data_IF_307986476969
#
_entry.id   IF_307986476969
#
_cell.length_a   1.000
_cell.length_b   1.000
_cell.length_c   1.000
_cell.angle_alpha   90.00
_cell.angle_beta   90.00
_cell.angle_gamma   90.00
#
_symmetry.space_group_name_H-M   'P 1'
#
loop_
_entity.id
_entity.type
_entity.pdbx_description
1 polymer ?
#
# COMPACT_ATOMS: atom_id res chain seq x y z
N UNK A 1 -2.98 -0.34 -2.36
CA UNK A 1 -3.20 -1.46 -1.54
C UNK A 1 -3.99 -1.94 -2.09
N UNK A 2 -4.29 -3.71 -2.11
CA UNK A 2 -6.32 -4.14 -2.36
C UNK A 2 -6.46 -5.06 -0.95
N UNK A 3 -8.00 -4.87 -0.79
CA UNK A 3 -8.58 -5.94 -0.11
C UNK A 3 -9.50 -6.31 -0.73
N UNK A 4 -9.64 -7.98 -1.47
CA UNK A 4 -10.30 -8.47 -2.08
C UNK A 4 -10.75 -9.12 -1.25
N UNK A 5 -12.60 -8.73 -0.87
CA UNK A 5 -13.72 -9.84 -0.04
C UNK A 5 -13.84 -10.88 -0.97
N UNK A 6 -13.61 -10.68 -2.20
CA UNK A 6 -14.06 -11.67 -3.06
C UNK A 6 -13.22 -13.04 -2.95
N UNK A 7 -12.38 -12.70 -3.19
CA UNK A 7 -10.99 -13.54 -3.48
C UNK A 7 -10.55 -13.73 -1.69
N UNK A 8 -10.96 -12.94 -0.69
CA UNK A 8 -10.23 -13.44 0.09
C UNK A 8 -8.69 -13.22 0.66
N UNK A 9 -8.05 -12.20 -0.01
CA UNK A 9 -6.46 -11.25 0.03
C UNK A 9 -6.37 -10.21 0.20
N UNK A 10 -5.38 -9.72 0.75
CA UNK A 10 -4.68 -8.14 0.94
C UNK A 10 -3.61 -8.01 0.47
N UNK A 11 -3.82 -7.59 -0.41
CA UNK A 11 -2.33 -6.60 -1.24
C UNK A 11 -1.76 -5.90 -0.63
N UNK A 12 -0.44 -6.27 0.16
CA UNK A 12 0.33 -5.28 1.20
C UNK A 12 1.43 -4.31 -0.33
N UNK A 13 0.73 -2.80 -0.43
CA UNK A 13 1.27 -2.42 -1.64
C UNK A 13 3.09 -1.34 -0.77
N UNK A 14 4.00 -1.78 -1.29
CA UNK A 14 5.17 -1.43 -0.66
C UNK A 14 6.15 -0.54 -1.87
N UNK A 15 6.82 0.46 -1.66
CA UNK A 15 7.40 1.54 -2.09
C UNK A 15 8.83 0.83 -3.19
N UNK A 16 8.42 1.16 -4.35
CA UNK A 16 9.80 0.81 -5.41
C UNK A 16 9.32 -0.77 -5.95
N UNK A 17 8.89 -1.05 -5.89
CA UNK A 17 8.61 -3.09 -6.03
C UNK A 17 7.63 -3.11 -7.30
N UNK A 18 7.38 -2.44 -8.07
CA UNK A 18 6.39 -2.26 -9.43
C UNK A 18 5.38 -2.89 -8.72
N UNK A 19 4.62 -2.45 -7.53
CA UNK A 19 3.72 -2.72 -6.87
C UNK A 19 2.45 -2.00 -7.33
N UNK A 20 2.52 -0.88 -8.17
CA UNK A 20 1.43 -0.33 -9.16
C UNK A 20 0.99 -1.23 -10.12
N UNK A 21 1.83 -1.53 -10.48
CA UNK A 21 1.22 -2.63 -12.04
C UNK A 21 0.71 -3.82 -11.30
N UNK A 22 1.39 -4.37 -10.58
CA UNK A 22 0.52 -5.24 -9.77
C UNK A 22 -0.47 -5.22 -9.36
N UNK A 23 -0.94 -3.89 -8.59
CA UNK A 23 -2.06 -3.33 -8.33
C UNK A 23 -3.02 -3.40 -9.26
N UNK A 24 -3.14 -2.71 -10.66
CA UNK A 24 -3.95 -2.06 -11.52
C UNK A 24 -3.89 -4.03 -12.04
N UNK A 25 -3.18 -4.84 -12.12
CA UNK A 25 -3.68 -6.10 -12.82
C UNK A 25 -4.16 -6.80 -12.11
N UNK A 26 -4.18 -6.98 -10.83
CA UNK A 26 -5.15 -7.49 -9.11
C UNK A 26 -6.60 -6.48 -9.43
N UNK A 27 -6.79 -5.50 -10.12
CA UNK A 27 -7.95 -4.78 -10.00
C UNK A 27 -8.86 -5.08 -10.84
N UNK A 28 -8.51 -5.87 -11.97
CA UNK A 28 -9.58 -6.49 -12.99
C UNK A 28 -10.22 -7.53 -12.33
N UNK A 29 -9.70 -8.29 -11.27
CA UNK A 29 -10.40 -9.05 -10.91
C UNK A 29 -11.15 -8.95 -9.37
N UNK A 30 -11.35 -7.80 -9.31
CA UNK A 30 -11.84 -6.98 -8.16
C UNK A 30 -13.25 -7.38 -8.37
N UNK A 31 -14.25 -7.41 -6.80
CA UNK A 31 -15.49 -7.23 -6.65
C UNK A 31 -16.26 -5.59 -6.70
N UNK A 32 -17.63 -5.57 -6.53
CA UNK A 32 -18.32 -4.25 -6.08
C UNK A 32 -17.54 -4.13 -4.98
N UNK A 33 -17.67 -4.86 -4.13
CA UNK A 33 -17.54 -4.94 -2.32
C UNK A 33 -15.55 -4.99 -2.16
N UNK A 34 -15.31 -5.36 -2.82
CA UNK A 34 -13.22 -5.21 -2.83
C UNK A 34 -12.82 -3.50 -2.42
N UNK A 35 -12.07 -3.26 -1.53
CA UNK A 35 -11.38 -2.36 -1.38
C UNK A 35 -10.50 -1.95 -2.52
N UNK A 36 -9.93 -0.73 -2.72
CA UNK A 36 -8.78 -0.73 -4.03
C UNK A 36 -8.66 0.67 -3.74
N UNK A 37 -7.50 1.01 -3.09
CA UNK A 37 -7.16 2.70 -2.66
C UNK A 37 -6.72 3.18 -3.86
N UNK A 38 -6.57 4.79 -3.79
CA UNK A 38 -6.29 5.09 -4.75
C UNK A 38 -4.58 5.37 -5.27
N UNK A 39 -4.56 5.27 -6.59
CA UNK A 39 -3.03 5.40 -6.81
C UNK A 39 -3.05 6.98 -7.63
N UNK A 40 -2.21 6.93 -8.38
CA UNK A 40 -1.74 8.42 -9.15
C UNK A 40 -2.57 8.61 -10.34
N UNK A 41 -2.92 10.12 -10.80
CA UNK A 41 -4.04 10.51 -11.65
C UNK A 41 -3.68 9.81 -13.16
N UNK A 42 -2.35 9.29 -13.26
CA UNK A 42 -1.97 9.01 -14.31
C UNK A 42 -2.11 7.63 -14.47
N UNK A 43 -2.34 6.80 -13.13
CA UNK A 43 -1.82 5.38 -13.43
C UNK A 43 -3.64 5.28 -13.26
N UNK A 44 -4.10 5.85 -12.64
CA UNK A 44 -5.28 5.87 -12.43
C UNK A 44 -6.50 6.08 -14.34
N UNK A 45 -5.73 6.65 -14.95
CA UNK A 45 -6.29 6.53 -16.40
C UNK A 45 -5.36 5.42 -17.12
N UNK A 46 -4.62 4.99 -16.70
CA UNK A 46 -4.20 3.63 -17.29
C UNK A 46 -5.15 2.37 -16.61
N UNK A 47 -5.65 2.32 -15.29
CA UNK A 47 -6.52 1.38 -14.96
C UNK A 47 -7.99 1.52 -15.80
N UNK A 48 -8.61 2.72 -15.84
CA UNK A 48 -9.88 3.09 -17.15
C UNK A 48 -9.32 2.58 -18.35
N UNK A 49 -8.42 2.99 -18.82
CA UNK A 49 -8.19 2.67 -20.32
C UNK A 49 -8.40 1.22 -20.48
N UNK A 50 -7.20 0.61 -19.87
CA UNK A 50 -7.83 -0.93 -19.80
C UNK A 50 -9.20 -1.77 -19.35
N UNK A 51 -10.22 -0.81 -18.61
CA UNK A 51 -11.71 -1.13 -18.22
C UNK A 51 -11.55 -1.75 -16.78
N UNK A 52 -10.73 -2.12 -16.36
CA UNK A 52 -10.15 -2.40 -15.06
C UNK A 52 -11.33 -1.73 -14.17
N UNK A 53 -11.24 -2.28 -12.84
CA UNK A 53 -11.64 -1.42 -11.59
C UNK A 53 -10.70 -0.82 -11.02
N UNK A 54 -11.05 0.62 -10.47
CA UNK A 54 -10.55 2.33 -9.48
C UNK A 54 -10.62 2.00 -8.48
N UNK A 55 -10.51 3.59 -7.84
CA UNK A 55 -10.56 3.32 -6.57
C UNK A 55 -12.17 3.26 -5.78
N UNK A 56 -11.97 2.31 -4.88
CA UNK A 56 -13.44 2.27 -4.38
C UNK A 56 -12.90 2.02 -2.44
N UNK A 57 -14.26 1.91 -1.92
CA UNK A 57 -14.54 1.62 -0.77
C UNK A 57 -13.43 1.72 0.44
N UNK A 58 -12.40 2.33 0.17
CA UNK A 58 -11.24 2.75 0.90
C UNK A 58 -11.71 3.66 2.29
N UNK A 59 -12.46 4.30 2.25
CA UNK A 59 -13.51 5.32 3.35
C UNK A 59 -14.31 4.38 3.82
N UNK A 60 -14.05 3.82 5.41
CA UNK A 60 -14.78 2.88 5.89
C UNK A 60 -15.90 3.34 6.78
N UNK A 61 -17.09 3.34 6.62
CA UNK A 61 -18.07 3.77 7.29
C UNK A 61 -17.94 3.73 9.21
N UNK A 62 -17.86 4.32 10.46
CA UNK A 62 -17.67 3.95 11.73
C UNK A 62 -18.47 2.71 12.07
N UNK A 63 -17.48 1.23 12.39
CA UNK A 63 -18.32 0.14 13.06
C UNK A 63 -18.71 0.25 13.92
N UNK A 64 -19.98 0.76 13.84
CA UNK A 64 -20.95 1.11 15.59
C UNK A 64 -20.53 -0.08 16.29
N UNK A 65 -20.04 -1.50 16.00
CA UNK A 65 -20.37 -3.05 16.57
C UNK A 65 -19.43 -3.61 17.11
N UNK A 66 -18.12 -3.27 16.73
CA UNK A 66 -16.72 -3.83 17.37
C UNK A 66 -16.22 -2.97 18.16
N UNK A 67 -16.53 -3.03 19.62
CA UNK A 67 -15.62 -2.22 20.61
C UNK A 67 -14.50 -2.56 20.58
N UNK A 68 -13.42 -3.82 20.02
CA UNK A 68 -12.67 -4.07 19.33
C UNK A 68 -11.36 -2.92 18.78
N UNK A 69 -12.23 -2.62 17.43
CA UNK A 69 -11.90 -1.93 16.07
C UNK A 69 -11.64 -0.41 16.46
N UNK A 70 -12.42 0.33 16.93
CA UNK A 70 -12.50 1.80 17.47
C UNK A 70 -11.41 2.47 17.24
N UNK A 71 -10.71 1.83 18.43
CA UNK A 71 -9.32 2.80 18.47
C UNK A 71 -8.64 2.79 17.16
N UNK A 72 -8.35 1.70 15.92
CA UNK A 72 -7.57 1.70 15.45
C UNK A 72 -8.11 2.35 14.55
N UNK A 73 -9.66 2.37 13.92
CA UNK A 73 -10.67 3.37 12.88
C UNK A 73 -10.45 4.85 13.42
N UNK A 74 -10.14 4.98 14.73
CA UNK A 74 -10.17 6.63 15.62
C UNK A 74 -8.78 7.03 14.76
N UNK A 75 -7.41 5.94 14.75
CA UNK A 75 -6.10 6.12 14.25
C UNK A 75 -5.86 6.76 13.29
N UNK A 76 -6.55 5.71 12.21
CA UNK A 76 -6.51 5.51 11.24
C UNK A 76 -7.26 6.50 10.32
N UNK A 77 -8.52 7.41 10.55
CA UNK A 77 -9.26 8.29 10.51
C UNK A 77 -10.08 7.14 9.93
N UNK A 78 -10.66 5.61 9.49
CA UNK A 78 -11.18 4.97 9.24
C UNK A 78 -10.96 4.85 7.64
N UNK A 79 -9.86 5.14 7.21
CA UNK A 79 -9.77 5.04 5.58
C UNK A 79 -8.35 4.38 5.55
N UNK A 80 -8.55 3.07 4.41
CA UNK A 80 -7.04 2.26 3.79
C UNK A 80 -6.67 3.65 2.83
N UNK A 81 -5.11 3.27 3.08
CA UNK A 81 -4.23 3.99 1.40
C UNK A 81 -2.77 3.37 1.19
N UNK A 82 -2.72 3.97 0.29
CA UNK A 82 -1.19 3.61 -0.84
C UNK A 82 0.06 3.27 0.75
N UNK A 83 0.76 2.20 0.61
CA UNK A 83 1.84 2.18 1.84
C UNK A 83 1.34 2.00 2.85
N UNK A 84 0.05 1.72 3.17
CA UNK A 84 -0.12 1.19 5.15
C UNK A 84 0.86 0.75 5.31
N UNK A 85 0.68 1.04 6.40
CA UNK A 85 1.45 0.12 7.48
C UNK A 85 0.42 -1.60 8.08
N UNK A 86 1.41 -2.32 7.82
CA UNK A 86 0.52 -3.77 8.60
C UNK A 86 -0.15 -3.48 9.63
N UNK A 87 0.32 -3.07 10.63
CA UNK A 87 -0.54 -2.66 12.09
C UNK A 87 -1.50 -1.87 11.95
N UNK A 88 -1.48 -0.51 10.90
CA UNK A 88 -2.82 0.37 10.74
C UNK A 88 -3.82 -0.57 9.95
N UNK A 89 -3.48 -1.30 8.74
CA UNK A 89 -4.22 -2.16 8.18
C UNK A 89 -5.08 -3.35 8.73
N UNK A 90 -4.45 -3.81 9.92
CA UNK A 90 -4.43 -4.40 10.27
C UNK A 90 -6.23 -4.36 11.63
N UNK A 91 -5.41 -2.60 12.01
CA UNK A 91 -6.23 -2.22 13.00
C UNK A 91 -7.54 -1.43 12.15
N UNK A 92 -6.92 -0.94 11.16
CA UNK A 92 -8.46 -0.88 10.19
C UNK A 92 -9.55 -1.61 10.23
N UNK A 93 -9.00 -3.03 9.47
CA UNK A 93 -9.97 -4.27 8.95
C UNK A 93 -10.38 -5.06 10.03
N UNK A 94 -10.26 -5.41 11.11
CA UNK A 94 -10.08 -6.04 12.36
C UNK A 94 -9.61 -7.23 12.24
N UNK A 95 -9.22 -8.00 13.48
CA UNK A 95 -8.82 -9.19 13.29
C UNK A 95 -9.27 -10.30 12.84
N UNK A 96 -10.33 -10.49 12.26
CA UNK A 96 -11.50 -11.55 11.62
C UNK A 96 -11.47 -11.24 10.31
N UNK A 97 -10.76 -10.15 9.38
CA UNK A 97 -10.53 -9.87 7.57
C UNK A 97 -8.92 -10.07 8.09
N UNK A 98 -8.45 -9.46 8.86
CA UNK A 98 -7.18 -9.44 8.67
C UNK A 98 -6.02 -11.15 8.86
N UNK A 99 -6.79 -12.56 9.67
CA UNK A 99 -6.50 -13.71 9.95
C UNK A 99 -6.97 -13.98 8.84
N UNK A 100 -7.77 -14.19 8.71
CA UNK A 100 -8.45 -15.26 7.90
C UNK A 100 -8.58 -14.79 6.22
N UNK A 101 -7.86 -13.55 5.49
CA UNK A 101 -7.51 -13.57 4.61
C UNK A 101 -6.01 -13.64 3.88
N UNK A 102 -5.64 -14.11 3.14
CA UNK A 102 -4.20 -14.46 2.43
C UNK A 102 -3.54 -12.73 2.30
N UNK A 103 -2.41 -12.76 2.82
CA UNK A 103 -1.72 -11.96 2.62
C UNK A 103 0.15 -11.61 1.68
N UNK A 104 -0.19 -10.88 0.87
CA UNK A 104 1.39 -10.88 0.41
C UNK A 104 1.79 -9.43 -0.30
N UNK A 105 3.11 -9.42 -0.58
CA UNK A 105 3.59 -7.92 -0.75
C UNK A 105 4.56 -8.54 -2.00
N UNK A 106 5.00 -7.43 -3.01
CA UNK A 106 6.13 -7.67 -3.74
C UNK A 106 7.58 -7.16 -3.24
N UNK A 107 8.49 -8.12 -2.50
CA UNK A 107 9.67 -6.88 -2.40
C UNK A 107 10.76 -7.17 -3.20
N UNK A 108 11.96 -5.78 -3.47
CA UNK A 108 12.97 -5.85 -4.82
C UNK A 108 14.59 -5.87 -3.80
N UNK A 109 15.21 -6.40 -4.31
CA UNK A 109 16.65 -5.53 -3.76
C UNK A 109 16.94 -4.55 -3.25
N UNK A 110 17.27 -4.16 -2.09
CA UNK A 110 17.04 -3.15 -1.33
C UNK A 110 17.96 -2.04 -1.85
N UNK A 111 19.19 -2.31 -2.90
CA UNK A 111 20.20 -1.55 -2.98
C UNK A 111 19.09 -1.10 -4.41
N UNK A 112 18.49 -1.61 -5.71
CA UNK A 112 17.96 -1.60 -6.28
C UNK A 112 16.40 -0.26 -6.12
N UNK A 113 16.01 -0.83 -4.75
CA UNK A 113 15.23 0.28 -4.23
C UNK A 113 15.42 1.59 -4.35
N UNK A 114 16.55 1.91 -3.70
CA UNK A 114 17.01 3.11 -3.46
C UNK A 114 17.27 3.38 -4.73
N UNK A 115 18.22 3.03 -6.03
CA UNK A 115 18.45 3.62 -7.27
C UNK A 115 16.77 3.83 -7.43
N UNK A 116 16.22 2.91 -7.78
CA UNK A 116 14.65 3.31 -8.06
C UNK A 116 13.88 4.75 -7.62
N UNK A 117 14.50 5.18 -5.99
CA UNK A 117 13.68 6.12 -5.34
C UNK A 117 14.82 7.31 -6.03
N UNK A 118 16.25 7.43 -6.05
CA UNK A 118 17.07 8.30 -6.51
C UNK A 118 16.34 8.88 -8.15
N UNK A 119 16.26 7.96 -8.83
CA UNK A 119 15.41 8.57 -9.84
C UNK A 119 13.98 9.01 -10.00
N UNK A 120 13.13 8.74 -9.29
CA UNK A 120 12.04 8.87 -9.51
C UNK A 120 11.76 10.54 -8.51
N UNK A 121 12.87 10.40 -7.59
CA UNK A 121 12.74 11.58 -6.76
C UNK A 121 13.48 13.14 -7.77
N UNK A 122 14.65 12.76 -7.82
CA UNK A 122 16.04 13.52 -8.92
C UNK A 122 15.05 13.92 -9.97
N UNK A 123 14.38 13.99 -10.47
CA UNK A 123 13.67 13.93 -11.89
C UNK A 123 14.44 15.14 -12.70
N UNK A 124 14.67 16.36 -11.93
CA UNK A 124 15.05 17.48 -13.02
C UNK A 124 16.83 17.88 -12.21
N UNK A 125 17.22 18.41 -13.76
CA UNK A 125 18.99 18.34 -13.75
C UNK A 125 19.56 20.00 -13.10
N UNK A 126 20.07 20.24 -12.41
CA UNK A 126 21.50 18.97 -12.07
C UNK A 126 21.07 18.20 -10.88
N UNK A 127 21.07 17.20 -11.23
CA UNK A 127 20.74 16.33 -10.33
C UNK A 127 21.43 16.33 -9.06
N UNK A 128 21.20 15.80 -8.03
CA UNK A 128 22.56 15.63 -6.67
C UNK A 128 23.26 14.63 -7.03
N UNK A 129 24.30 14.35 -6.41
CA UNK A 129 24.98 12.84 -6.37
C UNK A 129 24.40 11.77 -5.66
N UNK A 130 24.29 10.77 -5.99
CA UNK A 130 23.52 9.19 -5.23
C UNK A 130 24.32 9.58 -3.52
N UNK A 131 25.24 9.82 -3.76
CA UNK A 131 26.27 10.14 -1.94
C UNK A 131 25.34 11.29 -1.00
N UNK A 132 25.11 12.81 -1.85
CA UNK A 132 24.03 13.36 -1.11
C UNK A 132 22.73 13.09 -1.36
N UNK A 133 22.92 12.18 -2.17
CA UNK A 133 21.13 11.64 -1.81
C UNK A 133 20.93 10.95 -0.97
N UNK A 134 21.95 10.07 -0.69
CA UNK A 134 21.95 8.85 0.14
C UNK A 134 21.47 9.43 1.74
N UNK A 135 22.58 10.71 2.11
CA UNK A 135 23.10 11.88 3.26
C UNK A 135 21.62 12.39 3.17
N UNK A 136 20.89 13.00 2.35
CA UNK A 136 19.43 13.57 2.69
C UNK A 136 18.40 13.38 3.25
N UNK A 137 18.59 11.68 4.33
CA UNK A 137 17.36 11.12 4.97
C UNK A 137 16.29 10.62 3.86
N UNK A 138 15.91 10.81 2.81
CA UNK A 138 15.38 10.52 1.59
C UNK A 138 15.04 9.38 1.76
N UNK A 139 15.94 8.58 1.83
CA UNK A 139 16.24 6.94 1.79
C UNK A 139 15.31 6.42 2.43
N UNK A 140 15.20 7.05 3.77
CA UNK A 140 14.56 6.58 5.46
C UNK A 140 12.79 6.22 5.12
N UNK A 141 12.79 6.71 4.16
CA UNK A 141 10.81 6.40 3.48
C UNK A 141 10.85 5.10 2.79
N UNK A 142 11.88 4.59 2.24
CA UNK A 142 12.10 2.97 2.01
C UNK A 142 11.66 2.00 2.68
N UNK A 143 12.11 2.44 4.03
CA UNK A 143 11.86 1.22 5.43
C UNK A 143 10.61 1.26 6.15
N UNK A 144 10.29 2.77 6.40
CA UNK A 144 8.48 3.12 6.23
C UNK A 144 7.54 2.28 5.04
N UNK A 145 7.76 2.86 4.14
CA UNK A 145 6.98 2.26 3.03
C UNK A 145 7.15 1.23 2.29
N UNK A 146 8.13 0.00 3.17
CA UNK A 146 8.96 -1.16 2.58
C UNK A 146 8.43 -1.92 3.98
N UNK A 147 9.78 -2.51 4.59
CA UNK A 147 9.59 -3.12 5.77
C UNK A 147 8.24 -3.33 6.74
N UNK A 148 7.55 -1.69 6.94
CA UNK A 148 6.67 -1.60 7.76
C UNK A 148 5.45 -2.14 7.22
N UNK A 149 5.16 -2.64 6.01
CA UNK A 149 3.81 -1.91 5.17
C UNK A 149 3.85 -3.80 5.18
N UNK A 150 4.88 -5.02 5.21
CA UNK A 150 4.48 -6.16 5.44
C UNK A 150 5.06 -6.82 7.00
N UNK A 151 5.08 -5.89 7.81
CA UNK A 151 6.21 -6.41 8.76
C UNK A 151 4.84 -6.14 10.66
N UNK A 152 5.09 -6.51 11.56
CA UNK A 152 4.33 -6.16 12.95
C UNK A 152 5.39 -6.79 13.91
N UNK A 153 5.74 -5.76 14.43
CA UNK A 153 6.93 -6.38 16.43
C UNK A 153 7.96 -6.84 15.17
N UNK A 154 8.41 -6.67 13.76
CA UNK A 154 9.60 -7.38 13.34
C UNK A 154 9.43 -8.69 12.85
N UNK A 155 8.27 -9.05 13.07
CA UNK A 155 7.50 -10.43 12.47
C UNK A 155 6.74 -10.30 10.55
N UNK A 156 7.05 -11.45 9.67
CA UNK A 156 6.13 -10.84 8.84
C UNK A 156 4.56 -11.49 9.05
N UNK A 157 3.54 -10.23 8.74
CA UNK A 157 2.27 -10.21 9.26
C UNK A 157 1.15 -10.86 8.59
#
# INVERSE_FOLDING_TARGET
>A
MIVSHKHRFIFLKTNKTAGTSVEIALSKFCGPDDIITAISVEDERTRRELGYRGQQNHTLSFPRHLFSSWKGWLLAGGHLYNHMSAREARSVLGKQIWDSYYKFCIERNPWDRVVSLYYWRCQQEPRPSIAEFLDSGVPKALKRNGYGVYTINDQIA
#
